data_IF_322260414855
#
_entry.id   IF_322260414855
#
_cell.length_a   1.000
_cell.length_b   1.000
_cell.length_c   1.000
_cell.angle_alpha   90.00
_cell.angle_beta   90.00
_cell.angle_gamma   90.00
#
_symmetry.space_group_name_H-M   'P 1'
#
loop_
_entity.id
_entity.type
_entity.pdbx_description
1 polymer ?
#
# COMPACT_ATOMS: atom_id res chain seq x y z
N UNK A 1 -22.84 0.28 13.39
CA UNK A 1 -22.43 -0.58 14.68
C UNK A 1 -21.42 0.14 14.49
N UNK A 2 -20.30 -0.60 15.70
CA UNK A 2 -19.03 -0.19 15.85
C UNK A 2 -18.29 -1.53 15.21
N UNK A 3 -17.02 -1.53 15.08
CA UNK A 3 -16.48 -2.40 13.75
C UNK A 3 -14.93 -2.87 14.96
N UNK A 4 -14.70 -3.83 15.40
CA UNK A 4 -13.20 -4.17 15.81
C UNK A 4 -11.84 -3.87 15.21
N UNK A 5 -10.86 -3.14 15.51
CA UNK A 5 -9.77 -2.39 14.58
C UNK A 5 -8.75 -3.24 15.26
N UNK A 6 -7.64 -3.34 14.46
CA UNK A 6 -6.57 -4.23 15.02
C UNK A 6 -4.92 -3.70 14.42
N UNK A 7 -4.31 -3.59 15.33
CA UNK A 7 -2.82 -3.24 15.29
C UNK A 7 -1.84 -3.93 15.40
N UNK A 8 -0.40 -4.11 15.45
CA UNK A 8 0.20 -4.52 16.31
C UNK A 8 0.42 -4.81 17.52
N UNK A 9 -0.29 -3.43 18.19
CA UNK A 9 -0.42 -3.32 19.84
C UNK A 9 -0.93 -4.06 20.67
N UNK A 10 -2.27 -4.39 19.54
CA UNK A 10 -3.46 -4.90 19.96
C UNK A 10 -4.44 -4.77 19.82
N UNK A 11 -5.63 -4.20 20.25
CA UNK A 11 -7.28 -3.98 19.13
C UNK A 11 -7.91 -3.27 20.13
N UNK A 12 -8.72 -2.39 19.28
CA UNK A 12 -9.78 -1.42 19.96
C UNK A 12 -11.11 -1.43 19.49
N UNK A 13 -12.34 -0.83 19.32
CA UNK A 13 -13.46 -0.61 18.89
C UNK A 13 -13.69 0.56 18.41
N UNK A 14 -13.92 0.60 16.87
CA UNK A 14 -14.06 1.83 15.80
C UNK A 14 -15.28 2.33 15.35
N UNK A 15 -15.73 3.32 15.74
CA UNK A 15 -17.17 3.39 14.74
C UNK A 15 -17.14 3.13 13.50
N UNK A 16 -18.36 2.83 13.15
CA UNK A 16 -18.35 2.58 11.28
C UNK A 16 -18.08 3.56 10.38
N UNK A 17 -18.49 5.17 10.79
CA UNK A 17 -17.86 6.31 10.65
C UNK A 17 -17.06 6.73 10.01
N UNK A 18 -15.88 5.92 10.87
CA UNK A 18 -14.66 6.20 10.18
C UNK A 18 -13.67 5.65 9.35
N UNK A 19 -13.29 6.11 8.44
CA UNK A 19 -12.41 5.76 7.60
C UNK A 19 -11.18 5.48 7.61
N UNK A 20 -10.56 4.72 7.38
CA UNK A 20 -9.08 3.91 7.97
C UNK A 20 -8.20 4.97 6.71
N UNK A 21 -7.39 5.74 7.06
CA UNK A 21 -6.43 6.14 6.18
C UNK A 21 -4.70 6.07 7.22
N UNK A 22 -4.98 4.82 7.92
CA UNK A 22 -3.43 4.46 8.67
C UNK A 22 -2.52 4.57 7.03
N UNK A 23 -1.20 4.73 8.04
CA UNK A 23 -0.29 4.65 7.11
C UNK A 23 0.85 3.85 7.85
N UNK A 24 1.44 2.37 7.39
CA UNK A 24 2.25 1.72 7.83
C UNK A 24 3.47 2.43 7.69
N UNK A 25 4.64 2.34 8.28
CA UNK A 25 6.23 2.98 7.63
C UNK A 25 7.02 1.66 8.70
N UNK A 26 7.61 1.26 8.20
CA UNK A 26 8.67 0.09 8.56
C UNK A 26 10.32 1.05 7.44
N UNK A 27 11.21 1.02 8.26
CA UNK A 27 12.48 1.50 7.86
C UNK A 27 13.30 0.25 8.23
N UNK A 28 14.57 0.18 6.82
CA UNK A 28 14.99 -1.33 7.48
C UNK A 28 16.23 -0.34 8.03
N UNK A 29 16.59 -1.56 8.81
CA UNK A 29 17.39 -0.96 9.89
C UNK A 29 19.08 -0.60 8.61
N UNK A 30 19.57 0.11 8.89
CA UNK A 30 21.02 0.59 7.96
C UNK A 30 21.18 2.14 7.84
N UNK A 31 21.82 2.63 7.46
CA UNK A 31 22.75 3.85 7.13
C UNK A 31 21.19 4.90 6.54
N UNK A 32 20.97 5.66 7.62
CA UNK A 32 19.29 6.17 7.10
C UNK A 32 19.29 7.31 5.97
N UNK A 33 20.64 7.66 5.44
CA UNK A 33 20.95 8.35 4.44
C UNK A 33 19.98 7.40 2.59
N UNK A 34 20.16 5.94 3.06
CA UNK A 34 19.93 4.97 1.64
C UNK A 34 18.98 3.94 2.68
N UNK A 35 18.70 3.90 3.63
CA UNK A 35 17.80 2.41 4.25
C UNK A 35 16.59 2.96 3.41
N UNK A 36 15.90 1.04 2.07
CA UNK A 36 15.17 1.15 1.98
C UNK A 36 13.48 1.04 2.94
N UNK A 37 12.82 2.01 2.30
CA UNK A 37 11.35 1.78 3.39
C UNK A 37 10.22 1.23 2.74
N UNK A 38 9.52 0.57 3.94
CA UNK A 38 7.93 -0.45 3.43
C UNK A 38 6.73 0.44 4.01
N UNK A 39 6.17 1.03 2.70
CA UNK A 39 5.25 1.75 3.46
C UNK A 39 3.82 1.04 2.34
N UNK A 40 2.84 0.94 3.80
CA UNK A 40 1.43 0.34 3.70
C UNK A 40 0.18 1.50 3.51
N UNK A 41 -0.78 1.94 2.83
CA UNK A 41 -1.57 2.51 2.92
C UNK A 41 -2.84 2.52 2.31
N UNK A 42 -4.20 3.14 2.34
CA UNK A 42 -5.31 2.88 1.86
C UNK A 42 -6.00 3.68 1.13
N UNK A 43 -6.58 3.01 0.26
CA UNK A 43 -7.64 4.40 -0.45
C UNK A 43 -9.03 3.66 -1.27
N UNK A 44 -9.62 4.51 -1.68
CA UNK A 44 -11.35 3.84 -1.96
C UNK A 44 -11.01 4.19 -3.54
N UNK A 45 -11.56 3.14 -4.39
CA UNK A 45 -12.34 2.90 -5.61
C UNK A 45 -13.10 4.11 -5.56
N UNK A 46 -12.72 5.17 -6.71
CA UNK A 46 -14.16 5.69 -7.50
C UNK A 46 -15.62 4.77 -7.65
N UNK A 47 -16.80 5.15 -7.66
CA UNK A 47 -17.54 4.58 -8.48
C UNK A 47 -16.71 4.29 -9.67
N UNK A 48 -17.23 3.58 -10.32
CA UNK A 48 -16.99 2.82 -11.71
C UNK A 48 -15.34 2.44 -11.96
N UNK A 49 -14.76 2.74 -11.26
CA UNK A 49 -13.06 2.63 -11.27
C UNK A 49 -12.47 1.00 -11.09
N UNK A 50 -11.96 0.66 -11.67
CA UNK A 50 -11.46 -0.94 -11.55
C UNK A 50 -9.99 -0.21 -11.21
N UNK A 51 -9.32 -1.42 -11.13
CA UNK A 51 -7.82 -1.34 -10.24
C UNK A 51 -6.67 -0.82 -11.68
N UNK A 52 -7.30 -1.36 -12.50
CA UNK A 52 -6.12 -0.66 -13.52
C UNK A 52 -6.08 1.00 -13.60
N UNK A 53 -7.68 1.47 -14.11
CA UNK A 53 -7.89 2.82 -14.25
C UNK A 53 -7.54 3.20 -12.65
N UNK A 54 -7.62 3.02 -11.46
CA UNK A 54 -7.31 3.07 -10.00
C UNK A 54 -5.44 3.45 -9.79
N UNK A 55 -4.90 2.24 -10.33
CA UNK A 55 -3.44 2.42 -10.92
C UNK A 55 -2.98 3.64 -11.51
N UNK A 56 -3.55 3.93 -12.78
CA UNK A 56 -3.17 5.05 -13.96
C UNK A 56 -3.79 6.44 -13.07
N UNK A 57 -4.60 6.76 -11.98
CA UNK A 57 -4.79 7.72 -11.40
C UNK A 57 -4.06 7.86 -10.38
N UNK A 58 -3.71 7.01 -9.74
CA UNK A 58 -2.17 7.46 -8.94
C UNK A 58 -0.71 7.62 -9.49
N UNK A 59 -0.45 7.01 -10.62
CA UNK A 59 0.60 7.15 -11.43
C UNK A 59 0.60 9.11 -11.87
N UNK A 60 -0.99 9.40 -12.44
CA UNK A 60 -1.01 10.71 -12.61
C UNK A 60 -0.51 12.01 -11.69
N UNK A 61 -1.17 11.11 -10.18
CA UNK A 61 -0.84 12.11 -9.37
C UNK A 61 0.40 11.43 -8.24
N UNK A 62 1.21 10.91 -8.82
CA UNK A 62 2.55 10.86 -8.73
C UNK A 62 3.53 11.76 -9.62
N UNK A 63 2.90 11.38 -10.99
CA UNK A 63 3.87 12.72 -11.46
C UNK A 63 3.53 13.97 -11.38
N UNK A 64 2.50 14.45 -10.84
CA UNK A 64 1.71 15.71 -10.20
C UNK A 64 2.83 16.30 -8.92
N UNK A 65 3.04 15.01 -8.27
CA UNK A 65 3.49 15.45 -7.10
C UNK A 65 5.09 15.45 -6.86
N UNK A 66 5.57 14.57 -7.63
CA UNK A 66 6.74 13.76 -7.40
C UNK A 66 7.95 14.42 -8.47
N UNK A 67 9.14 15.34 -8.63
CA UNK A 67 10.31 15.57 -9.50
C UNK A 67 10.53 14.90 -10.30
N UNK A 68 10.28 14.56 -11.80
CA UNK A 68 10.72 13.32 -12.61
C UNK A 68 10.20 11.73 -12.46
N UNK A 69 9.23 12.07 -12.03
CA UNK A 69 8.29 10.30 -11.83
C UNK A 69 8.56 9.88 -13.24
N UNK A 70 9.07 8.75 -13.26
CA UNK A 70 9.06 7.62 -14.24
C UNK A 70 8.40 6.43 -14.48
N UNK A 71 7.66 5.72 -14.64
CA UNK A 71 7.24 4.41 -14.37
C UNK A 71 8.21 3.59 -15.60
N UNK A 72 8.79 2.19 -14.80
CA UNK A 72 9.72 1.47 -15.18
C UNK A 72 9.47 0.44 -15.80
N UNK A 73 8.75 -0.34 -15.26
CA UNK A 73 7.34 -1.28 -15.69
C UNK A 73 6.56 -1.65 -14.85
N UNK A 74 5.69 -2.32 -15.41
CA UNK A 74 4.31 -2.67 -14.94
C UNK A 74 3.54 -4.06 -15.27
N UNK A 75 3.54 -4.65 -14.06
CA UNK A 75 3.44 -6.21 -13.83
C UNK A 75 2.18 -6.69 -13.29
N UNK A 76 1.39 -7.93 -13.33
CA UNK A 76 0.80 -8.54 -12.38
C UNK A 76 1.16 -8.65 -11.26
N UNK A 77 0.34 -8.47 -10.21
CA UNK A 77 1.21 -9.04 -8.70
C UNK A 77 0.16 -9.87 -7.55
N UNK A 78 0.60 -10.32 -7.17
CA UNK A 78 0.06 -11.41 -6.34
C UNK A 78 0.04 -11.11 -4.52
N UNK A 79 -0.70 -10.56 -3.50
CA UNK A 79 -0.10 -10.80 -2.05
C UNK A 79 -0.88 -12.24 -1.72
N UNK A 80 0.01 -12.98 -0.73
CA UNK A 80 -0.20 -14.19 -0.08
C UNK A 80 -0.26 -15.76 -1.32
N UNK A 81 -0.62 -16.83 -0.44
CA UNK A 81 -0.54 -17.45 -1.49
C UNK A 81 -1.92 -18.63 -1.23
N UNK A 82 -2.74 -19.36 -1.82
CA UNK A 82 -3.67 -20.37 -1.45
C UNK A 82 -5.25 -19.29 -2.54
N UNK A 83 -6.08 -20.23 -1.62
CA UNK A 83 -7.71 -19.48 -2.07
C UNK A 83 -7.65 -18.00 -1.90
N UNK A 84 -6.92 -17.45 -0.62
CA UNK A 84 -7.00 -16.20 -0.31
C UNK A 84 -5.97 -15.23 -0.78
N UNK A 85 -5.40 -15.64 -2.15
CA UNK A 85 -4.52 -14.29 -2.80
C UNK A 85 -4.97 -13.38 -3.19
N UNK A 86 -4.79 -12.13 -3.60
CA UNK A 86 -5.44 -11.30 -3.39
C UNK A 86 -4.52 -11.13 -5.20
N UNK A 87 -5.15 -11.60 -6.17
CA UNK A 87 -4.30 -10.82 -7.17
C UNK A 87 -4.49 -9.55 -7.77
N UNK A 88 -3.24 -8.74 -8.02
CA UNK A 88 -3.10 -6.91 -8.20
C UNK A 88 -2.17 -6.78 -9.18
N UNK A 89 -2.19 -5.50 -9.10
CA UNK A 89 -0.83 -5.26 -10.43
C UNK A 89 -0.07 -4.45 -9.76
N UNK A 90 1.37 -4.45 -9.95
CA UNK A 90 2.75 -3.87 -9.47
C UNK A 90 3.77 -2.69 -10.47
N UNK A 91 3.84 -1.55 -10.09
CA UNK A 91 4.51 -0.84 -10.86
C UNK A 91 5.77 -1.02 -9.97
N UNK A 92 7.50 -0.58 -11.00
CA UNK A 92 8.43 0.12 -10.66
C UNK A 92 8.68 1.29 -11.24
N UNK A 93 8.84 2.61 -10.45
CA UNK A 93 8.93 3.57 -10.45
C UNK A 93 10.66 4.34 -10.17
N UNK A 94 10.74 5.82 -10.84
CA UNK A 94 11.26 6.06 -9.85
C UNK A 94 11.11 7.52 -10.07
N UNK A 95 11.81 8.47 -9.01
CA UNK A 95 11.72 9.89 -8.91
C UNK A 95 12.64 10.63 -8.26
N UNK A 96 12.79 11.89 -8.36
CA UNK A 96 14.28 12.60 -7.53
C UNK A 96 13.42 13.58 -6.60
N UNK A 97 14.23 13.04 -5.16
CA UNK A 97 14.20 13.67 -4.09
C UNK A 97 15.44 14.75 -4.11
N UNK A 98 15.13 16.23 -3.58
CA UNK A 98 16.25 16.75 -3.47
C UNK A 98 16.45 16.45 -2.09
N UNK A 99 17.51 16.27 -1.50
CA UNK A 99 19.08 17.63 -1.91
C UNK A 99 20.04 16.68 -1.31
N UNK A 100 21.13 16.64 -2.58
CA UNK A 100 22.63 15.79 -2.34
C UNK A 100 22.26 14.06 -2.19
N UNK A 101 21.60 13.61 -3.54
CA UNK A 101 21.88 12.13 -3.10
C UNK A 101 21.07 11.21 -4.07
N UNK A 102 21.23 11.00 -5.42
CA UNK A 102 20.32 10.57 -6.43
C UNK A 102 19.81 8.79 -5.48
N UNK A 103 19.31 8.76 -4.76
CA UNK A 103 19.13 7.32 -4.79
C UNK A 103 18.12 7.02 -5.32
N UNK A 104 18.33 6.08 -6.40
CA UNK A 104 17.18 5.48 -7.28
C UNK A 104 16.05 4.85 -6.06
N UNK A 105 15.05 5.61 -6.07
CA UNK A 105 14.24 5.15 -5.44
C UNK A 105 12.86 4.00 -5.71
N UNK A 106 14.09 2.71 -6.24
CA UNK A 106 12.83 1.57 -6.83
C UNK A 106 11.95 1.24 -5.68
N UNK A 107 11.11 2.07 -5.64
CA UNK A 107 9.49 1.23 -4.76
C UNK A 107 8.84 0.13 -5.87
N UNK A 108 8.87 -1.18 -5.43
CA UNK A 108 7.38 -1.59 -5.55
C UNK A 108 6.22 -1.32 -5.52
N UNK A 109 5.16 -0.84 -5.46
CA UNK A 109 4.18 -0.34 -5.10
C UNK A 109 2.86 -1.43 -5.36
N UNK A 110 2.81 -2.09 -4.60
CA UNK A 110 1.74 -2.84 -4.67
C UNK A 110 -0.01 -2.61 -4.30
N UNK A 111 -0.52 -2.08 -5.26
CA UNK A 111 -2.16 -1.84 -4.77
C UNK A 111 -3.10 -2.69 -4.64
N UNK A 112 -3.67 -2.94 -3.49
CA UNK A 112 -5.22 -3.89 -3.64
C UNK A 112 -6.07 -2.91 -3.23
N UNK A 113 -7.21 -3.38 -4.01
CA UNK A 113 -8.54 -2.67 -3.53
C UNK A 113 -9.35 -3.49 -2.30
N UNK A 114 -8.82 -3.50 -0.93
CA UNK A 114 -9.37 -4.28 0.43
C UNK A 114 -10.94 -3.73 0.09
N UNK A 115 -12.08 -4.38 -0.70
CA UNK A 115 -12.99 -4.79 -0.17
C UNK A 115 -13.54 -5.29 1.00
N UNK A 116 -13.83 -5.04 2.16
CA UNK A 116 -13.92 -5.53 3.43
C UNK A 116 -14.84 -6.46 3.52
N UNK A 117 -14.23 -7.72 3.32
CA UNK A 117 -15.33 -9.12 4.11
C UNK A 117 -14.84 -9.34 4.84
N UNK A 118 -15.51 -9.88 6.06
CA UNK A 118 -15.36 -9.92 7.52
C UNK A 118 -14.73 -11.43 7.54
N UNK A 119 -13.32 -11.72 8.60
CA UNK A 119 -12.96 -12.59 8.71
C UNK A 119 -13.72 -12.75 10.20
N UNK A 120 -14.44 -14.45 10.20
CA UNK A 120 -15.13 -15.00 10.99
C UNK A 120 -14.00 -15.07 12.26
N UNK A 121 -14.38 -15.19 13.28
CA UNK A 121 -13.32 -14.87 14.84
C UNK A 121 -12.85 -15.86 15.10
N UNK A 122 -12.20 -16.87 14.41
CA UNK A 122 -11.76 -18.31 14.87
C UNK A 122 -10.68 -18.81 14.17
N UNK A 123 -9.66 -18.10 13.94
CA UNK A 123 -8.34 -18.25 13.80
C UNK A 123 -7.34 -18.33 14.59
N UNK A 124 -6.96 -18.44 15.49
CA UNK A 124 -5.30 -18.04 16.14
C UNK A 124 -4.42 -18.97 15.46
N UNK A 125 -3.09 -17.82 14.68
CA UNK A 125 -2.21 -18.77 14.59
C UNK A 125 -0.80 -19.00 15.78
N UNK A 126 -0.76 -20.75 16.75
CA UNK A 126 -0.20 -21.19 17.14
C UNK A 126 1.58 -20.73 16.82
N UNK A 127 2.15 -19.84 17.13
CA UNK A 127 3.55 -19.76 17.56
C UNK A 127 4.52 -20.89 16.48
#
# INVERSE_FOLDING_TARGET
>A
MDRPYRIQEGCFVLPETFTDRSVNIFILEGNERTSPSLNISRDTLKPDEDLPAYIDRQIALMKKNLGQHRVLSRAPAQAGTGNDALMGEQIAATHKSGENGSVPASGRVYCNPWQGTGLHPDQSPSF
#
